data_IF_709998119967
#
_entry.id   IF_709998119967
#
_cell.length_a   1.000
_cell.length_b   1.000
_cell.length_c   1.000
_cell.angle_alpha   90.00
_cell.angle_beta   90.00
_cell.angle_gamma   90.00
#
_symmetry.space_group_name_H-M   'P 1'
#
loop_
_entity.id
_entity.type
_entity.pdbx_description
1 polymer ?
#
# COMPACT_ATOMS: atom_id res chain seq x y z
N UNK A 1 -12.39 17.77 8.67
CA UNK A 1 -12.38 16.31 8.58
C UNK A 1 -11.27 15.88 8.93
N UNK A 2 -11.68 15.18 10.51
CA UNK A 2 -10.36 14.97 11.08
C UNK A 2 -9.72 13.35 10.59
N UNK A 3 -9.12 12.96 10.43
CA UNK A 3 -8.33 11.85 10.28
C UNK A 3 -7.47 10.90 11.25
N UNK A 4 -7.86 9.86 11.80
CA UNK A 4 -7.23 9.11 12.49
C UNK A 4 -7.02 7.59 12.17
N UNK A 5 -5.41 7.38 12.51
CA UNK A 5 -5.29 5.78 12.03
C UNK A 5 -5.43 5.09 13.18
N UNK A 6 -6.21 3.77 12.79
CA UNK A 6 -7.02 2.76 14.05
C UNK A 6 -5.64 1.68 13.62
N UNK A 7 -5.48 1.13 12.58
CA UNK A 7 -4.56 0.43 12.40
C UNK A 7 -3.05 0.71 10.90
N UNK A 8 -2.29 1.05 11.54
CA UNK A 8 -0.88 1.20 10.98
C UNK A 8 -0.45 0.23 10.16
N UNK A 9 -0.02 0.31 8.79
CA UNK A 9 0.74 -1.15 7.77
C UNK A 9 1.31 -1.77 8.37
N UNK A 10 1.69 -2.98 8.67
CA UNK A 10 2.83 -3.97 9.19
C UNK A 10 4.09 -3.99 8.68
N UNK A 11 3.97 -3.92 7.12
CA UNK A 11 4.88 -3.33 6.08
C UNK A 11 4.95 -2.34 5.39
N UNK A 12 6.30 -2.07 4.64
CA UNK A 12 6.19 -1.20 3.81
C UNK A 12 6.25 -2.00 2.23
N UNK A 13 6.18 -0.44 1.69
CA UNK A 13 6.13 -1.06 0.15
C UNK A 13 7.19 -1.24 -0.09
N UNK A 14 8.63 -1.32 -0.18
CA UNK A 14 9.49 -1.56 -0.31
C UNK A 14 10.52 -2.45 0.78
N UNK A 15 10.90 -3.33 0.70
CA UNK A 15 11.94 -4.12 1.75
C UNK A 15 13.06 -3.83 1.91
N UNK A 16 13.50 -3.64 2.92
CA UNK A 16 14.91 -3.95 3.03
C UNK A 16 15.98 -4.05 2.42
N UNK A 17 16.24 -5.30 2.04
CA UNK A 17 16.75 -6.35 1.12
C UNK A 17 16.93 -5.46 -0.48
N UNK A 18 15.81 -5.00 -0.43
CA UNK A 18 15.55 -4.25 -1.87
C UNK A 18 16.14 -3.15 -1.78
N UNK A 19 15.65 -2.04 -0.70
CA UNK A 19 17.00 -0.88 -0.28
C UNK A 19 17.89 -1.21 -0.53
N UNK A 20 18.25 -1.99 0.23
CA UNK A 20 19.98 -2.08 0.47
C UNK A 20 20.72 -2.39 -1.36
N UNK A 21 19.76 -3.14 -1.84
CA UNK A 21 20.38 -4.18 -3.11
C UNK A 21 20.33 -2.92 -4.28
N UNK A 22 19.51 -1.64 -3.76
CA UNK A 22 19.53 -0.39 -4.64
C UNK A 22 20.52 0.68 -4.03
N UNK A 23 21.11 0.74 -2.72
CA UNK A 23 21.98 1.51 -2.25
C UNK A 23 23.27 1.49 -2.58
N UNK A 24 23.17 -0.24 -2.93
CA UNK A 24 24.41 -1.10 -3.13
C UNK A 24 24.95 -1.37 -1.65
N UNK A 25 24.26 -1.38 -0.85
CA UNK A 25 24.89 -1.54 0.59
C UNK A 25 24.58 -3.29 1.05
N UNK A 26 26.17 -4.26 1.64
CA UNK A 26 25.87 -5.70 1.84
C UNK A 26 26.13 -5.95 3.33
N UNK A 27 26.42 -4.43 3.91
CA UNK A 27 26.84 -4.61 5.49
C UNK A 27 25.48 -4.52 6.36
N UNK A 28 24.73 -5.05 7.33
CA UNK A 28 23.98 -4.55 8.59
C UNK A 28 24.16 -3.50 9.19
N UNK A 29 24.77 -3.34 9.51
CA UNK A 29 25.25 -2.03 10.50
C UNK A 29 23.89 -0.78 10.04
N UNK A 30 23.78 -0.38 9.02
CA UNK A 30 23.33 0.42 8.43
C UNK A 30 21.02 -0.09 8.26
N UNK A 31 20.94 -0.83 8.94
CA UNK A 31 19.28 -1.48 8.40
C UNK A 31 18.84 -0.54 9.19
N UNK A 32 19.04 -0.32 10.39
CA UNK A 32 18.44 0.61 11.12
C UNK A 32 18.17 1.94 10.85
N UNK A 33 18.76 2.67 9.93
CA UNK A 33 18.95 3.87 9.45
C UNK A 33 18.24 3.64 8.16
N UNK A 34 18.13 2.73 7.64
CA UNK A 34 18.08 2.25 6.11
C UNK A 34 16.16 2.00 5.99
N UNK A 35 15.89 1.34 7.22
CA UNK A 35 14.48 1.53 7.62
C UNK A 35 13.97 2.32 8.29
N UNK A 36 14.43 3.96 8.47
CA UNK A 36 13.88 5.03 8.69
C UNK A 36 13.65 5.31 7.84
N UNK A 37 14.46 5.72 6.67
CA UNK A 37 14.57 6.29 5.40
C UNK A 37 13.21 5.57 5.15
N UNK A 38 13.40 4.07 4.80
CA UNK A 38 12.02 3.65 3.90
C UNK A 38 11.14 4.34 4.25
N UNK A 39 10.65 4.61 5.84
CA UNK A 39 9.49 4.87 6.45
C UNK A 39 9.24 6.63 6.01
N UNK A 40 10.35 7.38 5.73
CA UNK A 40 10.26 8.71 5.87
C UNK A 40 9.91 9.09 3.98
N UNK A 41 10.46 7.87 3.29
CA UNK A 41 10.15 8.26 1.87
C UNK A 41 9.21 7.72 1.34
N UNK A 42 8.44 6.38 2.35
CA UNK A 42 7.30 5.87 2.41
C UNK A 42 6.23 7.06 2.40
N UNK A 43 6.22 8.29 3.46
CA UNK A 43 5.41 9.05 3.87
C UNK A 43 5.36 10.41 2.78
N UNK A 44 6.55 10.29 2.58
CA UNK A 44 6.48 11.66 1.71
C UNK A 44 5.73 11.46 0.64
N UNK A 45 6.17 10.30 -0.56
CA UNK A 45 5.08 9.72 -1.81
C UNK A 45 3.88 9.52 -1.12
N UNK A 46 3.54 8.63 -0.09
CA UNK A 46 1.51 8.71 0.34
C UNK A 46 1.37 10.63 0.67
N UNK A 47 1.98 11.48 0.91
CA UNK A 47 2.02 12.53 1.02
C UNK A 47 1.67 13.31 -0.30
N UNK A 48 2.39 13.55 -1.09
CA UNK A 48 2.51 13.22 -2.25
C UNK A 48 1.26 12.80 -3.12
N UNK A 49 0.83 11.19 -3.31
CA UNK A 49 0.09 10.64 -4.30
C UNK A 49 -1.94 10.95 -3.21
N UNK A 50 -0.98 11.38 -1.95
CA UNK A 50 -2.56 11.69 -1.03
C UNK A 50 -3.66 10.64 -1.64
N UNK A 51 -2.48 9.06 -0.79
CA UNK A 51 -3.13 7.90 -1.16
C UNK A 51 -2.14 6.68 -0.20
N UNK A 52 -2.98 5.77 0.54
CA UNK A 52 -2.17 4.82 1.07
C UNK A 52 -2.07 3.64 0.50
N UNK A 53 -0.72 3.14 0.41
CA UNK A 53 0.07 2.24 -0.05
C UNK A 53 0.12 1.05 0.22
N UNK A 54 -0.09 0.87 1.27
CA UNK A 54 -0.03 -0.56 1.86
C UNK A 54 -1.45 -0.63 2.55
N UNK A 55 -2.14 -1.68 2.73
CA UNK A 55 -3.58 -1.94 3.31
C UNK A 55 -3.76 -1.26 5.12
N UNK A 56 -4.21 -0.36 5.19
CA UNK A 56 -4.19 0.43 6.31
C UNK A 56 -6.03 0.56 6.66
N UNK A 57 -6.11 0.74 8.11
CA UNK A 57 -7.61 1.06 8.72
C UNK A 57 -7.62 2.68 8.95
N UNK A 58 -8.45 3.42 8.42
CA UNK A 58 -8.51 4.90 9.17
C UNK A 58 -10.05 5.21 9.79
N UNK A 59 -10.25 6.16 10.40
CA UNK A 59 -11.68 6.49 10.70
C UNK A 59 -11.11 8.11 10.19
N UNK A 60 -12.37 8.15 9.86
CA UNK A 60 -13.03 9.98 9.41
C UNK A 60 -13.83 10.60 10.46
N UNK A 61 -14.20 11.68 10.31
CA UNK A 61 -15.23 11.86 11.39
C UNK A 61 -15.70 13.15 10.28
N UNK A 62 -17.18 13.19 10.09
CA UNK A 62 -17.87 14.33 9.48
C UNK A 62 -19.08 15.05 10.79
N UNK A 63 -19.51 16.30 10.70
CA UNK A 63 -19.72 17.05 11.35
C UNK A 63 -21.24 16.82 11.07
N UNK A 64 -21.61 16.48 9.75
CA UNK A 64 -22.99 16.27 9.37
C UNK A 64 -23.06 15.45 8.38
N UNK A 65 -24.74 14.84 7.97
CA UNK A 65 -24.62 14.50 7.23
C UNK A 65 -24.57 15.34 5.81
N UNK A 66 -23.84 14.83 4.40
CA UNK A 66 -23.89 15.73 3.41
C UNK A 66 -25.18 15.40 2.76
N UNK A 67 -25.13 16.48 2.29
CA UNK A 67 -26.47 16.50 0.89
C UNK A 67 -26.65 15.50 -0.18
N UNK A 68 -24.97 14.76 -0.50
CA UNK A 68 -24.72 13.97 -1.54
C UNK A 68 -23.77 13.01 -1.47
N UNK A 69 -23.30 12.18 -1.95
CA UNK A 69 -22.08 11.32 -2.00
C UNK A 69 -21.20 11.73 -0.70
N UNK A 70 -20.61 10.50 0.01
CA UNK A 70 -19.38 10.75 0.88
C UNK A 70 -18.42 10.33 -0.03
N UNK A 71 -17.48 11.57 -0.39
CA UNK A 71 -16.60 10.70 -0.78
C UNK A 71 -15.24 10.76 0.21
N UNK A 72 -14.51 9.80 0.18
CA UNK A 72 -13.83 9.43 1.48
C UNK A 72 -12.24 10.12 1.01
N UNK A 73 -11.21 10.42 2.33
CA UNK A 73 -10.04 10.43 1.79
C UNK A 73 -9.05 9.09 1.54
N UNK A 74 -8.44 9.62 0.94
CA UNK A 74 -7.18 8.20 0.33
C UNK A 74 -8.11 7.73 -0.49
N UNK A 75 -7.20 7.30 -1.70
CA UNK A 75 -7.42 6.38 -2.63
C UNK A 75 -7.14 5.10 -2.82
N UNK A 76 -7.84 4.30 -3.73
CA UNK A 76 -7.88 2.73 -3.24
C UNK A 76 -8.36 1.92 -2.28
N UNK A 77 -9.76 2.49 -2.19
CA UNK A 77 -10.78 1.87 -1.01
C UNK A 77 -10.84 0.43 -1.28
N UNK A 78 -10.59 -0.31 -0.42
CA UNK A 78 -11.05 -1.58 -0.43
C UNK A 78 -12.16 -1.75 0.18
N UNK A 79 -12.46 -1.38 1.68
CA UNK A 79 -13.97 -1.58 2.05
C UNK A 79 -13.96 -0.60 3.47
N UNK A 80 -15.48 -0.43 3.54
CA UNK A 80 -16.08 0.49 4.87
C UNK A 80 -16.59 -0.78 5.69
N UNK A 81 -15.73 -0.52 6.84
CA UNK A 81 -15.90 -1.54 8.04
C UNK A 81 -17.60 -1.22 8.86
N UNK A 82 -17.62 0.06 9.05
CA UNK A 82 -18.91 0.90 9.30
C UNK A 82 -19.24 2.19 9.18
N UNK A 83 -20.53 2.77 9.04
CA UNK A 83 -20.88 4.23 9.30
C UNK A 83 -21.48 4.25 10.60
N UNK A 84 -21.12 4.85 11.36
CA UNK A 84 -21.94 4.75 12.62
C UNK A 84 -22.34 6.53 13.28
N UNK A 85 -23.17 6.69 14.02
CA UNK A 85 -23.49 8.20 14.17
C UNK A 85 -23.85 8.04 15.41
N UNK A 86 -23.68 9.14 16.38
CA UNK A 86 -24.25 9.08 17.58
C UNK A 86 -25.17 10.35 18.19
N UNK A 87 -26.01 10.04 18.48
CA UNK A 87 -26.88 11.40 19.07
C UNK A 87 -26.89 12.25 19.96
N UNK A 88 -27.81 12.98 20.39
CA UNK A 88 -27.71 13.90 21.70
C UNK A 88 -27.67 14.01 22.96
N UNK A 89 -27.98 12.01 22.93
CA UNK A 89 -27.92 11.48 24.18
C UNK A 89 -26.52 11.00 24.23
N UNK A 90 -26.18 10.49 23.66
CA UNK A 90 -24.77 9.72 23.64
C UNK A 90 -24.58 8.53 23.04
N UNK A 91 -25.87 8.02 22.54
CA UNK A 91 -26.52 6.73 21.73
C UNK A 91 -25.68 6.82 20.54
N UNK A 92 -24.89 5.70 20.38
CA UNK A 92 -24.20 5.10 19.43
C UNK A 92 -24.99 4.27 18.41
N UNK A 93 -25.34 5.08 17.47
CA UNK A 93 -26.64 3.36 16.44
C UNK A 93 -25.17 3.52 14.90
N UNK A 94 -25.31 2.30 14.40
CA UNK A 94 -24.86 1.69 13.57
C UNK A 94 -26.01 1.68 12.34
N UNK A 95 -25.18 2.90 11.05
CA UNK A 95 -25.85 3.31 10.04
C UNK A 95 -25.75 2.68 8.62
N UNK A 96 -24.57 2.27 8.80
CA UNK A 96 -23.86 1.07 8.12
C UNK A 96 -22.96 -0.02 8.42
N UNK A 97 -22.89 -1.02 8.25
CA UNK A 97 -22.00 -2.75 8.44
C UNK A 97 -21.44 -3.39 6.88
N UNK A 98 -20.52 -3.85 7.21
CA UNK A 98 -19.98 -4.37 5.98
C UNK A 98 -21.16 -5.91 6.09
N UNK A 99 -21.78 -6.11 7.29
CA UNK A 99 -23.31 -7.35 7.05
C UNK A 99 -24.51 -6.69 6.87
N UNK A 100 -24.61 -5.15 6.85
CA UNK A 100 -25.69 -4.89 6.40
C UNK A 100 -25.34 -3.54 5.61
N UNK A 101 -26.03 -3.85 4.42
CA UNK A 101 -25.82 -2.84 2.99
C UNK A 101 -27.05 -2.01 2.46
N UNK A 102 -28.82 -2.57 3.33
CA UNK A 102 -29.52 -1.99 2.99
C UNK A 102 -29.77 -0.32 2.54
N UNK A 103 -29.17 0.60 3.47
CA UNK A 103 -29.19 1.71 3.25
C UNK A 103 -28.44 2.76 2.56
N UNK A 104 -26.96 1.70 2.39
CA UNK A 104 -26.17 2.59 1.59
C UNK A 104 -24.90 1.37 0.88
N UNK A 105 -24.45 1.77 0.06
CA UNK A 105 -24.01 1.12 -1.19
C UNK A 105 -22.37 2.12 -1.44
N UNK A 106 -21.29 0.94 -1.36
CA UNK A 106 -19.74 0.96 -1.53
C UNK A 106 -19.65 1.44 -2.99
N UNK A 107 -18.87 2.51 -3.28
CA UNK A 107 -18.48 2.57 -4.76
C UNK A 107 -16.32 2.16 -4.35
N UNK A 108 -15.95 1.25 -4.65
CA UNK A 108 -14.85 1.00 -4.69
C UNK A 108 -14.36 0.98 -5.64
N UNK A 109 -14.58 1.16 -6.90
CA UNK A 109 -14.51 1.74 -8.16
C UNK A 109 -14.04 2.84 -8.61
N UNK A 110 -14.36 3.68 -7.77
CA UNK A 110 -14.21 5.04 -7.80
C UNK A 110 -12.98 5.31 -7.25
N UNK A 111 -12.23 6.40 -7.78
CA UNK A 111 -11.01 6.85 -7.06
C UNK A 111 -11.05 8.28 -7.09
N UNK A 112 -11.10 9.31 -5.75
CA UNK A 112 -11.43 8.50 -5.05
C UNK A 112 -12.26 7.53 -4.50
N UNK A 113 -12.43 6.46 -3.32
CA UNK A 113 -13.85 5.67 -3.07
C UNK A 113 -14.64 6.46 -2.61
N UNK A 114 -16.50 6.56 -2.38
CA UNK A 114 -17.45 7.08 -2.48
C UNK A 114 -18.35 6.22 -2.00
N UNK A 115 -19.52 6.61 -0.81
CA UNK A 115 -20.19 5.61 0.26
C UNK A 115 -21.48 6.93 -0.68
N UNK A 116 -22.64 5.86 -0.98
CA UNK A 116 -23.68 6.53 -1.66
C UNK A 116 -24.78 5.83 -0.64
N UNK A 117 -26.08 6.47 -0.88
CA UNK A 117 -27.29 6.41 -0.07
C UNK A 117 -27.93 5.37 -1.44
N UNK A 118 -28.41 4.29 -0.68
CA UNK A 118 -29.54 3.21 -1.84
C UNK A 118 -30.44 4.38 -2.10
N UNK A 119 -31.14 3.81 -3.42
CA UNK A 119 -32.35 4.23 -4.02
C UNK A 119 -33.37 4.58 -3.04
N UNK A 120 -34.35 6.12 -2.72
CA UNK A 120 -35.29 5.53 -1.75
C UNK A 120 -34.53 5.58 -0.24
N UNK A 121 -34.13 5.66 0.08
CA UNK A 121 -32.89 5.94 1.37
C UNK A 121 -32.79 7.09 1.96
N UNK A 122 -33.08 7.91 3.23
CA UNK A 122 -32.71 9.01 3.65
C UNK A 122 -31.52 9.17 4.39
N UNK A 123 -30.66 10.01 5.02
CA UNK A 123 -30.04 9.92 6.41
C UNK A 123 -30.51 9.85 7.25
N UNK A 124 -30.20 9.13 8.81
CA UNK A 124 -31.10 9.76 9.70
C UNK A 124 -31.17 11.25 10.06
N UNK A 125 -32.86 11.26 10.53
CA UNK A 125 -33.07 12.46 10.84
C UNK A 125 -32.58 12.75 12.45
N UNK A 126 -32.20 11.71 12.95
CA UNK A 126 -31.59 11.74 14.57
C UNK A 126 -31.10 13.48 14.93
N UNK A 127 -31.00 13.92 16.03
CA UNK A 127 -30.48 15.18 16.25
C UNK A 127 -29.28 15.12 16.58
N UNK A 128 -27.64 14.58 15.66
CA UNK A 128 -26.30 14.28 15.79
C UNK A 128 -25.95 15.44 17.35
N UNK A 129 -25.03 14.65 17.85
CA UNK A 129 -24.07 15.31 18.92
C UNK A 129 -23.32 16.13 18.19
N UNK A 130 -22.82 17.43 18.81
CA UNK A 130 -21.88 19.02 18.70
C UNK A 130 -20.65 18.00 18.62
N UNK A 131 -19.79 16.98 19.02
CA UNK A 131 -18.71 16.75 18.60
C UNK A 131 -18.59 15.51 17.69
N UNK A 132 -18.04 15.80 16.30
CA UNK A 132 -17.49 14.56 15.48
C UNK A 132 -18.86 13.61 15.49
N UNK A 133 -19.67 13.70 15.48
CA UNK A 133 -21.01 12.76 15.69
C UNK A 133 -21.18 11.92 14.86
N UNK A 134 -20.72 11.49 13.35
CA UNK A 134 -20.56 10.68 12.45
C UNK A 134 -19.01 9.79 12.19
N UNK A 135 -18.74 8.74 12.65
CA UNK A 135 -17.86 7.90 12.89
C UNK A 135 -17.92 6.81 11.09
N UNK A 136 -16.71 7.40 10.59
CA UNK A 136 -16.49 6.14 9.43
C UNK A 136 -14.65 5.47 9.42
N UNK A 137 -14.96 4.15 9.49
CA UNK A 137 -13.99 3.13 9.60
C UNK A 137 -13.80 2.80 8.08
N UNK A 138 -13.12 3.01 7.24
CA UNK A 138 -12.50 2.19 6.00
C UNK A 138 -11.25 1.51 5.98
N UNK A 139 -10.83 0.46 5.12
CA UNK A 139 -9.45 0.10 4.84
C UNK A 139 -9.43 0.54 3.36
N UNK A 140 -8.04 0.72 3.12
CA UNK A 140 -7.44 1.51 2.00
C UNK A 140 -6.19 0.96 1.71
N UNK A 141 -5.59 1.15 0.61
CA UNK A 141 -4.49 0.84 0.17
C UNK A 141 -4.32 -0.49 -1.12
N UNK A 142 -3.14 -0.31 -1.78
CA UNK A 142 -3.28 -1.46 -2.85
C UNK A 142 -2.72 -2.85 -2.43
N UNK A 143 -3.36 -3.30 -1.33
CA UNK A 143 -2.86 -4.55 -0.77
C UNK A 143 -2.21 -4.75 0.35
N UNK A 144 -2.24 -6.03 1.20
CA UNK A 144 -0.88 -6.68 1.59
C UNK A 144 0.28 -6.50 1.10
N UNK A 145 1.02 -6.21 1.75
CA UNK A 145 2.95 -6.21 1.60
C UNK A 145 3.43 -7.16 2.02
N UNK A 146 2.82 -7.98 2.74
CA UNK A 146 3.60 -9.33 3.86
C UNK A 146 4.23 -10.20 2.68
N UNK A 147 5.68 -9.90 3.23
CA UNK A 147 6.28 -11.12 2.56
C UNK A 147 6.27 -12.86 3.18
N UNK A 148 6.01 -13.39 2.24
CA UNK A 148 5.27 -14.81 2.36
C UNK A 148 7.01 -15.47 2.09
N UNK A 149 7.02 -16.82 3.20
CA UNK A 149 7.96 -17.31 3.21
C UNK A 149 8.19 -18.54 1.90
N UNK A 150 9.44 -18.54 1.24
CA UNK A 150 9.97 -19.39 0.94
C UNK A 150 10.38 -20.38 1.39
N UNK A 151 9.72 -21.85 0.75
CA UNK A 151 9.78 -23.43 1.22
C UNK A 151 10.64 -24.32 0.94
N UNK A 152 10.88 -23.99 -0.74
CA UNK A 152 11.32 -24.90 -1.58
C UNK A 152 11.70 -23.85 -2.38
N UNK A 153 12.59 -24.24 -3.42
CA UNK A 153 13.04 -23.92 -4.61
C UNK A 153 13.44 -24.82 -5.33
N UNK A 154 12.85 -25.36 -6.62
CA UNK A 154 13.39 -26.59 -7.49
C UNK A 154 15.34 -25.94 -8.68
N UNK A 155 15.69 -26.73 -8.33
CA UNK A 155 16.74 -26.63 -9.44
C UNK A 155 16.18 -26.64 -11.03
N UNK A 156 15.57 -26.13 -11.62
CA UNK A 156 15.06 -26.40 -12.84
C UNK A 156 15.00 -24.79 -13.79
N UNK A 157 14.25 -24.94 -14.67
CA UNK A 157 13.94 -23.99 -16.09
C UNK A 157 12.54 -24.05 -16.37
N UNK A 158 11.63 -23.67 -16.11
CA UNK A 158 11.50 -22.60 -14.85
C UNK A 158 11.89 -22.86 -13.19
N UNK A 159 12.41 -21.92 -12.87
CA UNK A 159 12.35 -22.39 -11.21
C UNK A 159 10.65 -22.05 -10.69
N UNK A 160 10.37 -23.35 -9.81
CA UNK A 160 9.46 -23.57 -9.06
C UNK A 160 9.27 -23.49 -7.78
N UNK A 161 8.60 -22.64 -6.92
CA UNK A 161 8.69 -21.65 -5.76
C UNK A 161 7.53 -22.91 -5.00
N UNK A 162 8.02 -23.11 -3.43
CA UNK A 162 7.08 -23.66 -3.12
C UNK A 162 6.88 -22.75 -1.67
N UNK A 163 5.39 -22.19 -2.04
CA UNK A 163 4.92 -20.99 -0.89
C UNK A 163 3.62 -21.58 -0.39
N UNK A 164 3.32 -21.93 1.08
CA UNK A 164 1.99 -22.06 1.39
C UNK A 164 1.11 -21.01 1.30
N UNK A 165 -0.47 -21.10 0.16
CA UNK A 165 -1.31 -20.41 -0.10
C UNK A 165 -0.77 -19.13 0.28
N UNK A 166 0.10 -19.04 -1.41
CA UNK A 166 0.66 -17.70 -1.61
C UNK A 166 -0.48 -16.41 -2.58
N UNK A 167 -1.90 -17.12 -2.85
CA UNK A 167 -2.77 -16.43 -3.29
C UNK A 167 -2.58 -15.59 -4.49
N UNK A 168 -1.66 -16.15 -5.55
CA UNK A 168 -1.35 -15.26 -6.47
C UNK A 168 -1.73 -16.17 -7.89
N UNK A 169 -2.00 -15.56 -8.78
CA UNK A 169 -2.89 -15.62 -10.00
C UNK A 169 -1.77 -15.43 -11.28
N UNK A 170 -2.06 -16.48 -12.16
CA UNK A 170 -1.16 -16.18 -13.54
C UNK A 170 -0.82 -14.80 -14.28
N UNK A 171 0.66 -14.78 -14.53
CA UNK A 171 0.88 -13.22 -14.81
C UNK A 171 1.30 -12.22 -13.69
N UNK A 172 0.74 -12.75 -12.75
CA UNK A 172 1.15 -11.46 -11.76
C UNK A 172 2.67 -11.06 -11.66
N UNK A 173 2.94 -10.31 -11.19
CA UNK A 173 4.55 -10.20 -11.07
C UNK A 173 5.04 -10.06 -9.24
N UNK A 174 6.02 -10.66 -9.17
CA UNK A 174 6.18 -11.43 -8.26
C UNK A 174 8.49 -11.12 -7.76
N UNK A 175 8.46 -9.96 -6.63
CA UNK A 175 9.91 -10.10 -6.46
C UNK A 175 10.05 -11.36 -5.22
N UNK A 176 11.25 -11.57 -5.97
CA UNK A 176 11.91 -13.26 -5.14
C UNK A 176 13.39 -12.39 -4.54
N UNK A 177 13.52 -12.82 -2.82
CA UNK A 177 14.49 -11.88 -2.44
C UNK A 177 15.43 -13.05 -1.52
N UNK A 178 16.89 -13.36 -1.24
CA UNK A 178 17.09 -13.89 -0.24
C UNK A 178 17.08 -15.38 -0.21
N UNK A 179 16.49 -15.79 -1.72
CA UNK A 179 17.04 -17.51 -1.89
C UNK A 179 18.17 -17.59 -1.87
N UNK A 180 18.80 -19.17 -0.61
CA UNK A 180 19.72 -19.80 -0.44
C UNK A 180 19.77 -20.83 -1.38
N UNK A 181 21.20 -21.25 -1.85
CA UNK A 181 21.35 -22.00 -3.14
C UNK A 181 20.79 -21.59 -4.49
N UNK A 182 19.94 -22.00 -4.53
CA UNK A 182 18.99 -21.86 -5.85
C UNK A 182 19.14 -20.01 -5.82
N UNK A 183 20.22 -19.22 -5.81
CA UNK A 183 20.28 -18.11 -6.09
C UNK A 183 19.45 -17.46 -6.98
N UNK A 184 19.70 -18.31 -8.35
CA UNK A 184 18.95 -18.08 -9.46
C UNK A 184 17.23 -17.75 -9.62
N UNK A 185 16.84 -17.90 -8.24
CA UNK A 185 15.33 -17.49 -7.82
C UNK A 185 15.43 -16.39 -7.74
N UNK A 186 16.27 -15.49 -7.30
CA UNK A 186 16.62 -14.22 -6.89
C UNK A 186 16.09 -12.94 -7.87
N UNK A 187 15.04 -12.24 -7.69
CA UNK A 187 14.34 -10.89 -9.36
C UNK A 187 13.13 -10.89 -9.17
N UNK A 188 13.04 -9.88 -9.54
CA UNK A 188 11.81 -10.05 -10.59
C UNK A 188 11.24 -10.81 -11.29
N UNK A 189 9.80 -11.44 -11.12
CA UNK A 189 9.49 -12.34 -12.01
C UNK A 189 8.05 -12.73 -12.32
N UNK A 190 7.79 -13.02 -13.84
CA UNK A 190 6.45 -13.43 -13.87
C UNK A 190 5.45 -14.21 -13.13
N UNK A 191 4.89 -14.52 -12.48
CA UNK A 191 4.25 -15.89 -12.07
C UNK A 191 3.85 -16.80 -13.11
N UNK A 192 3.70 -18.06 -13.53
CA UNK A 192 3.48 -18.45 -14.53
C UNK A 192 2.97 -20.75 -13.80
N UNK A 193 1.76 -21.05 -13.99
CA UNK A 193 1.24 -22.45 -13.60
C UNK A 193 1.07 -22.89 -11.74
N UNK A 194 0.44 -21.31 -11.53
CA UNK A 194 0.10 -21.00 -10.25
C UNK A 194 -0.89 -22.45 -9.50
N UNK A 195 -0.50 -22.81 -8.28
CA UNK A 195 -1.03 -23.65 -7.96
C UNK A 195 -1.95 -23.16 -6.26
N UNK A 196 -2.52 -24.06 -5.03
CA UNK A 196 -2.45 -23.24 -4.03
C UNK A 196 -0.82 -23.52 -3.36
N UNK A 197 0.15 -23.65 -3.62
CA UNK A 197 0.95 -23.51 -2.85
C UNK A 197 2.54 -23.55 -3.66
N UNK A 198 2.53 -23.70 -4.93
CA UNK A 198 3.33 -23.31 -6.12
C UNK A 198 3.16 -22.83 -6.84
N UNK A 199 3.93 -21.86 -7.51
CA UNK A 199 4.51 -20.85 -8.93
C UNK A 199 5.63 -20.83 -9.38
N UNK A 200 5.44 -21.04 -10.39
CA UNK A 200 6.74 -21.32 -11.13
C UNK A 200 7.09 -19.39 -11.71
N UNK A 201 8.32 -19.29 -12.13
CA UNK A 201 8.89 -18.07 -11.97
C UNK A 201 9.35 -17.93 -13.51
N UNK A 202 8.58 -17.21 -14.57
CA UNK A 202 8.67 -17.44 -15.85
C UNK A 202 10.01 -16.36 -16.03
N UNK A 203 10.99 -17.68 -17.24
CA UNK A 203 12.23 -17.26 -18.00
C UNK A 203 13.24 -17.40 -16.41
N UNK A 204 13.44 -17.72 -15.52
CA UNK A 204 14.24 -18.05 -14.47
C UNK A 204 15.04 -19.40 -14.77
N UNK A 205 16.38 -19.24 -14.36
CA UNK A 205 17.35 -20.06 -14.19
C UNK A 205 17.68 -20.91 -13.45
N UNK A 206 17.52 -22.38 -12.73
CA UNK A 206 18.20 -22.47 -11.77
C UNK A 206 19.66 -22.87 -11.76
N UNK A 207 20.39 -22.51 -10.70
CA UNK A 207 21.33 -22.99 -10.63
C UNK A 207 22.29 -23.31 -9.17
N UNK A 208 21.49 -23.88 -8.74
CA UNK A 208 21.80 -24.58 -8.04
C UNK A 208 20.59 -25.60 -6.57
N UNK A 209 20.80 -26.44 -5.96
CA UNK A 209 20.06 -26.88 -4.89
C UNK A 209 19.58 -25.89 -3.76
N UNK A 210 18.02 -25.53 -3.65
CA UNK A 210 17.94 -24.73 -2.80
C UNK A 210 18.30 -25.51 -1.30
N UNK A 211 18.58 -24.13 -0.54
CA UNK A 211 19.37 -24.82 1.14
C UNK A 211 18.55 -23.67 2.15
N UNK A 212 18.08 -22.53 1.77
CA UNK A 212 17.35 -22.41 3.05
C UNK A 212 16.58 -20.81 2.48
N UNK A 213 15.62 -20.14 3.57
CA UNK A 213 15.62 -18.20 3.05
C UNK A 213 14.90 -18.43 1.98
N UNK A 214 14.68 -17.57 1.26
CA UNK A 214 13.18 -16.61 0.14
C UNK A 214 12.40 -16.08 1.02
N UNK A 215 11.99 -14.78 0.47
CA UNK A 215 11.04 -14.35 0.89
C UNK A 215 10.41 -13.79 -0.72
N UNK A 216 8.90 -14.51 -0.41
CA UNK A 216 8.29 -13.63 -1.90
C UNK A 216 7.00 -12.33 -1.37
N UNK A 217 7.70 -11.27 -2.12
CA UNK A 217 7.09 -9.84 -1.46
C UNK A 217 6.18 -9.77 -2.90
N UNK A 218 4.17 -9.69 -2.31
CA UNK A 218 3.63 -9.03 -3.25
C UNK A 218 3.68 -7.48 -3.77
N UNK A 219 3.84 -7.50 -5.03
CA UNK A 219 4.06 -6.45 -6.25
C UNK A 219 2.67 -6.04 -6.27
N UNK A 220 1.74 -4.98 -5.51
CA UNK A 220 0.29 -4.98 -5.45
C UNK A 220 0.72 -3.44 -5.32
N UNK A 221 1.57 -2.69 -4.73
CA UNK A 221 1.90 -1.09 -5.07
C UNK A 221 2.62 -1.02 -6.86
N UNK A 222 1.87 -0.51 -7.05
CA UNK A 222 2.55 0.35 -8.93
C UNK A 222 4.06 -0.04 -8.91
N UNK A 223 5.21 -0.37 -9.75
CA UNK A 223 6.45 -0.17 -9.56
C UNK A 223 6.75 0.91 -9.72
N UNK A 224 6.00 2.05 -10.70
CA UNK A 224 6.39 3.58 -10.66
C UNK A 224 6.44 3.93 -9.58
N UNK A 225 5.94 3.65 -8.30
CA UNK A 225 5.83 4.17 -7.16
C UNK A 225 6.69 3.53 -6.26
N UNK A 226 6.97 2.11 -6.38
CA UNK A 226 8.54 1.44 -5.82
C UNK A 226 9.84 2.22 -6.16
N UNK A 227 9.82 2.12 -7.24
CA UNK A 227 10.97 3.24 -7.74
C UNK A 227 10.82 4.46 -7.44
N UNK A 228 10.13 5.30 -7.48
CA UNK A 228 10.26 6.36 -6.73
C UNK A 228 10.29 6.42 -5.52
N UNK A 229 9.70 5.97 -4.69
CA UNK A 229 10.72 5.55 -3.28
C UNK A 229 12.24 4.85 -3.13
N UNK A 230 12.31 4.03 -3.97
CA UNK A 230 13.96 3.85 -4.12
C UNK A 230 14.56 4.72 -4.30
N UNK A 231 13.66 5.68 -5.57
CA UNK A 231 15.06 7.28 -5.29
C UNK A 231 14.86 7.86 -4.77
N UNK A 232 13.79 7.82 -3.69
CA UNK A 232 13.56 8.81 -2.69
C UNK A 232 14.83 8.58 -1.35
N UNK A 233 14.72 7.30 -1.43
CA UNK A 233 15.99 6.31 -0.24
C UNK A 233 17.00 6.67 -0.79
N UNK A 234 17.16 6.65 -1.98
CA UNK A 234 18.73 7.23 -2.45
C UNK A 234 19.44 8.61 -1.98
N UNK A 235 18.54 9.43 -2.58
CA UNK A 235 18.66 10.88 -1.98
C UNK A 235 18.54 11.27 -0.86
N UNK A 236 18.09 10.43 -0.09
CA UNK A 236 18.07 10.89 1.66
C UNK A 236 19.10 10.48 2.36
N UNK A 237 19.62 8.61 1.57
CA UNK A 237 20.76 8.23 2.04
C UNK A 237 22.34 9.17 2.07
N UNK A 238 22.17 9.89 0.63
CA UNK A 238 23.45 10.91 -0.01
C UNK A 238 23.18 11.60 0.96
N UNK A 239 22.17 12.80 0.60
CA UNK A 239 22.37 14.05 1.26
C UNK A 239 21.21 13.75 2.76
N UNK A 240 21.96 13.68 3.85
CA UNK A 240 21.89 13.72 5.26
C UNK A 240 21.24 15.41 5.85
N UNK A 241 21.64 16.16 4.99
CA UNK A 241 21.19 17.66 5.63
C UNK A 241 20.44 18.42 4.37
N UNK A 242 19.92 19.80 4.60
CA UNK A 242 19.56 20.48 3.76
C UNK A 242 20.71 21.19 2.40
N UNK A 243 21.03 20.81 1.14
CA UNK A 243 21.92 20.76 0.76
C UNK A 243 21.75 21.73 -0.32
N UNK A 244 21.76 22.75 -0.52
CA UNK A 244 21.25 24.30 -1.11
C UNK A 244 22.94 24.36 -2.05
N UNK A 245 22.49 23.60 -3.27
CA UNK A 245 23.55 23.62 -4.64
C UNK A 245 22.91 24.92 -5.32
N UNK A 246 23.60 25.96 -5.57
CA UNK A 246 23.49 26.93 -6.10
C UNK A 246 22.61 26.67 -7.61
N UNK A 247 21.16 27.08 -7.75
CA UNK A 247 20.61 27.72 -8.97
C UNK A 247 19.94 26.50 -9.62
N UNK A 248 20.71 24.97 -9.46
CA UNK A 248 20.33 23.80 -9.81
C UNK A 248 20.57 22.69 -8.78
N UNK A 249 19.39 22.93 -7.91
CA UNK A 249 18.82 22.17 -7.00
C UNK A 249 18.09 21.13 -7.77
N UNK A 250 17.94 19.17 -7.98
CA UNK A 250 16.81 18.54 -8.31
C UNK A 250 16.94 18.28 -9.37
N UNK A 251 17.41 17.33 -9.71
CA UNK A 251 17.60 16.44 -11.09
C UNK A 251 16.49 15.46 -10.75
N UNK A 252 16.99 14.75 -9.63
CA UNK A 252 15.84 13.83 -9.10
C UNK A 252 14.57 14.06 -8.91
N UNK A 253 14.02 15.42 -8.18
CA UNK A 253 12.60 15.61 -8.08
C UNK A 253 11.83 15.49 -9.63
N UNK A 254 12.23 15.53 -10.85
CA UNK A 254 11.57 15.57 -11.97
C UNK A 254 11.13 14.45 -12.52
N UNK A 255 12.53 13.20 -11.92
CA UNK A 255 12.04 11.89 -12.45
C UNK A 255 10.70 11.13 -11.30
N UNK A 256 11.13 11.76 -9.89
CA UNK A 256 10.09 10.90 -8.74
C UNK A 256 8.46 11.27 -9.32
N UNK A 257 8.88 13.04 -9.40
CA UNK A 257 7.12 13.22 -10.01
C UNK A 257 6.86 12.87 -11.58
N UNK A 258 7.46 12.70 -12.56
CA UNK A 258 7.28 12.40 -13.62
C UNK A 258 6.40 10.52 -13.26
N UNK A 259 7.16 9.83 -12.43
CA UNK A 259 6.33 8.49 -11.96
C UNK A 259 5.28 8.41 -11.17
N UNK A 260 5.15 9.87 -10.56
CA UNK A 260 4.17 9.70 -9.01
C UNK A 260 2.65 10.24 -10.31
N UNK A 261 3.23 11.78 -11.01
CA UNK A 261 2.14 12.67 -11.66
C UNK A 261 0.81 11.63 -11.93
N UNK A 262 0.89 10.54 -12.61
CA UNK A 262 -0.46 9.97 -13.22
C UNK A 262 -1.62 9.22 -12.39
N UNK A 263 -0.54 9.01 -11.00
CA UNK A 263 -1.10 8.89 -9.75
C UNK A 263 -1.90 9.32 -8.59
N UNK A 264 -1.50 10.73 -8.97
CA UNK A 264 -2.07 12.03 -7.79
C UNK A 264 -3.39 11.72 -8.07
N UNK A 265 -4.16 11.71 -6.53
CA UNK A 265 -5.33 11.56 -6.86
C UNK A 265 -6.29 13.22 -6.97
N UNK A 266 -5.78 13.87 -6.25
CA UNK A 266 -6.42 15.32 -6.97
C UNK A 266 -4.74 16.35 -7.23
N UNK A 267 -4.72 16.86 -7.91
CA UNK A 267 -3.63 18.25 -7.85
C UNK A 267 -3.71 19.27 -6.71
N UNK A 268 -2.13 19.60 -6.42
CA UNK A 268 -3.07 20.75 -5.68
C UNK A 268 -3.56 22.06 -6.58
N UNK A 269 -4.97 22.33 -6.17
CA UNK A 269 -4.91 23.65 -6.66
C UNK A 269 -4.04 24.57 -6.67
N UNK A 270 -3.53 25.07 -7.55
CA UNK A 270 -2.18 26.52 -7.31
C UNK A 270 -3.03 27.29 -6.33
N UNK A 271 -2.37 27.80 -5.00
CA UNK A 271 -2.94 28.84 -4.04
C UNK A 271 -2.48 29.86 -4.62
#
# INVERSE_FOLDING_TARGET
MKRVLVTPPTYFPVAIDEAKKHLRVDYSSDDAYITGLIAAATDKVEGYLRRRLVTQTWKIFLDEWPAGDIVLPFGKLQSVTHVKYTDTDGTQSTYYSSAETTYMNIDIDSDPGRIKLNYGYSYPTASLSPDNPIEIQFVCGYGDHTPQTITAASNATPVVLTIATHGRSANDLALVHSVGGNTGANGTWKITAPSADTIGLLGSVGNAAYTSGGKLICLQVPEAIRQAIKLTISDMFENREDVIIGMTATVNLKAIISLLFPRILWPEVSA
#
